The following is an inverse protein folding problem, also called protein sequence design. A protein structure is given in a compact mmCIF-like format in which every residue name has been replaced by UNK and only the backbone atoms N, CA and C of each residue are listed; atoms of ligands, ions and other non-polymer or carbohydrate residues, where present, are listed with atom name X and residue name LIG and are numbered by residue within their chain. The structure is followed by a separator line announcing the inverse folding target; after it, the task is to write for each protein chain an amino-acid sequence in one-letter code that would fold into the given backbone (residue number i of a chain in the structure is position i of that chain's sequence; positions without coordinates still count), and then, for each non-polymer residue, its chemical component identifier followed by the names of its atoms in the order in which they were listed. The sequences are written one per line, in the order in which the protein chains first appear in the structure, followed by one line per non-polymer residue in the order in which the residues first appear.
data_IF_311874821973
#
_entry.id   IF_311874821973
#
_cell.length_a   1.000
_cell.length_b   1.000
_cell.length_c   1.000
_cell.angle_alpha   90.00
_cell.angle_beta   90.00
_cell.angle_gamma   90.00
#
_symmetry.space_group_name_H-M   'P 1'
#
loop_
_entity.id
_entity.type
_entity.pdbx_description
1 polymer ?
#
# COMPACT_ATOMS: atom_id res chain seq x y z
N UNK A 1 9.38 2.68 -10.42
CA UNK A 1 9.51 3.49 -10.22
C UNK A 1 10.37 2.87 -9.03
N UNK A 2 11.18 3.64 -8.23
CA UNK A 2 12.05 3.21 -7.13
C UNK A 2 10.97 2.99 -5.76
N UNK A 3 11.52 2.35 -4.82
CA UNK A 3 10.43 2.66 -3.42
C UNK A 3 10.95 3.90 -2.49
N UNK A 4 11.84 4.20 -2.60
CA UNK A 4 12.13 5.92 -1.97
C UNK A 4 11.00 6.52 -2.28
N UNK A 5 11.27 6.72 -3.70
CA UNK A 5 10.30 8.03 -4.88
C UNK A 5 8.95 7.55 -4.12
N UNK A 6 8.59 5.97 -4.10
CA UNK A 6 6.92 6.14 -3.75
C UNK A 6 6.21 6.43 -2.15
N UNK A 7 7.72 5.89 -1.52
CA UNK A 7 7.50 6.58 0.16
C UNK A 7 7.52 8.06 0.24
N UNK A 8 8.48 8.43 -0.32
CA UNK A 8 8.78 10.17 0.09
C UNK A 8 7.31 11.02 -0.93
N UNK A 9 6.65 10.45 -1.65
CA UNK A 9 5.46 10.94 -2.39
C UNK A 9 4.36 11.68 -1.52
N UNK A 10 3.89 12.88 -1.56
CA UNK A 10 3.03 13.52 -1.53
C UNK A 10 1.90 13.18 -1.85
N UNK A 11 0.43 13.76 -1.28
CA UNK A 11 -0.70 13.31 -1.39
C UNK A 11 -1.17 13.11 -2.56
N UNK A 12 -1.13 14.95 -3.06
CA UNK A 12 -1.66 14.45 -4.92
C UNK A 12 -1.40 13.80 -5.84
N UNK A 13 -0.33 13.43 -5.79
CA UNK A 13 1.29 12.66 -6.62
C UNK A 13 0.36 11.36 -6.18
N UNK A 14 0.54 10.50 -5.64
CA UNK A 14 -0.05 9.57 -4.50
C UNK A 14 -1.40 9.12 -5.41
N UNK A 15 -2.14 10.15 -5.31
CA UNK A 15 -3.75 9.73 -5.56
C UNK A 15 -3.65 9.72 -6.91
N UNK A 16 -3.21 10.58 -7.30
CA UNK A 16 -3.24 10.52 -9.30
C UNK A 16 -2.55 9.15 -9.85
N UNK A 17 -1.43 9.00 -9.52
CA UNK A 17 -0.41 7.40 -9.68
C UNK A 17 -1.35 6.34 -9.04
N UNK A 18 -2.29 6.39 -8.19
CA UNK A 18 -3.06 4.82 -7.71
C UNK A 18 -4.41 5.02 -8.68
N UNK A 19 -4.93 6.34 -8.85
CA UNK A 19 -6.06 6.43 -9.56
C UNK A 19 -5.59 5.94 -11.30
N UNK A 20 -4.73 6.38 -11.82
CA UNK A 20 -3.28 5.99 -13.17
C UNK A 20 -3.68 4.24 -13.06
N UNK A 21 -3.24 3.71 -11.98
CA UNK A 21 -2.52 2.18 -11.89
C UNK A 21 -3.78 1.81 -11.24
N UNK A 22 -4.80 1.76 -10.71
CA UNK A 22 -5.48 0.86 -10.35
C UNK A 22 -7.16 1.56 -10.33
N UNK A 23 -7.17 2.46 -11.16
CA UNK A 23 -8.77 2.79 -11.58
C UNK A 23 -9.16 2.91 -10.64
N UNK A 24 -8.69 3.42 -9.07
CA UNK A 24 -9.77 3.65 -7.89
C UNK A 24 -9.24 5.41 -7.66
N UNK A 25 -10.72 6.37 -7.52
CA UNK A 25 -10.71 7.44 -7.42
C UNK A 25 -10.66 7.58 -5.95
N UNK A 26 -9.71 8.12 -5.35
CA UNK A 26 -9.70 8.36 -3.90
C UNK A 26 -10.04 9.71 -3.89
N UNK A 27 -10.59 10.38 -2.58
CA UNK A 27 -10.86 11.89 -2.49
C UNK A 27 -9.71 12.12 -1.05
N UNK A 28 -9.32 11.86 -0.93
CA UNK A 28 -7.85 12.39 -0.11
C UNK A 28 -8.06 10.81 1.06
N UNK A 29 -6.60 11.04 1.72
CA UNK A 29 -6.10 9.87 2.54
C UNK A 29 -6.40 9.81 3.99
N UNK A 30 -7.75 10.86 4.24
CA UNK A 30 -8.24 10.18 5.43
C UNK A 30 -9.24 9.26 5.74
N UNK A 31 -8.26 8.40 6.71
CA UNK A 31 -9.09 7.02 7.14
C UNK A 31 -10.57 6.71 6.83
N UNK A 32 -11.07 7.48 8.25
CA UNK A 32 -12.29 7.51 8.32
C UNK A 32 -13.79 8.10 7.06
N UNK A 33 -13.08 8.69 5.82
CA UNK A 33 -14.06 8.99 4.86
C UNK A 33 -13.77 8.20 3.51
N UNK A 34 -12.44 8.04 3.38
CA UNK A 34 -12.28 6.99 2.12
C UNK A 34 -11.52 5.45 2.15
N UNK A 35 -11.70 4.97 3.48
CA UNK A 35 -10.87 3.45 3.63
C UNK A 35 -11.89 2.62 2.59
N UNK A 36 -13.05 2.81 2.54
CA UNK A 36 -13.47 1.63 1.72
C UNK A 36 -13.71 1.56 0.65
N UNK A 37 -12.97 3.10 0.07
CA UNK A 37 -12.88 2.96 -1.72
C UNK A 37 -11.31 2.51 -1.99
N UNK A 38 -10.40 2.91 -0.92
CA UNK A 38 -9.20 2.19 -0.45
C UNK A 38 -9.27 1.00 -0.94
N UNK A 39 -10.24 0.34 -0.31
CA UNK A 39 -10.35 -1.31 -0.20
C UNK A 39 -10.58 -1.86 -1.43
N UNK A 40 -10.90 -1.55 -2.05
CA UNK A 40 -10.82 -1.89 -3.95
C UNK A 40 -9.55 -2.31 -3.88
N UNK A 41 -8.42 -1.54 -3.25
CA UNK A 41 -7.08 -2.12 -3.91
C UNK A 41 -6.57 -3.42 -2.99
N UNK A 42 -7.06 -2.96 -1.79
CA UNK A 42 -6.98 -4.47 -1.19
C UNK A 42 -7.20 -5.66 -2.11
N UNK A 43 -8.39 -5.75 -2.21
CA UNK A 43 -9.36 -6.52 -3.01
C UNK A 43 -8.57 -6.59 -4.01
N UNK A 44 -8.18 -5.92 -4.99
CA UNK A 44 -6.98 -6.33 -6.25
C UNK A 44 -5.92 -7.19 -6.14
N UNK A 45 -5.28 -6.92 -5.06
CA UNK A 45 -3.96 -7.20 -4.14
C UNK A 45 -4.02 -8.70 -4.42
N UNK A 46 -5.54 -8.88 -3.63
CA UNK A 46 -5.95 -10.45 -2.81
C UNK A 46 -6.12 -10.91 -4.24
N UNK A 47 -7.10 -10.66 -4.90
CA UNK A 47 -7.07 -11.32 -6.24
C UNK A 47 -6.13 -11.62 -7.19
N UNK A 48 -5.11 -10.89 -6.99
CA UNK A 48 -3.32 -10.96 -7.28
C UNK A 48 -2.65 -11.53 -6.99
N UNK A 49 -3.13 -12.52 -5.66
CA UNK A 49 -1.89 -13.60 -4.70
C UNK A 49 -1.40 -12.57 -3.58
N UNK A 50 -1.98 -10.95 -3.80
CA UNK A 50 -1.27 -11.09 -2.25
C UNK A 50 -2.21 -10.79 -1.15
N UNK A 51 -1.73 -11.40 0.10
CA UNK A 51 -2.11 -10.64 1.54
C UNK A 51 -1.73 -9.24 1.90
N UNK A 52 -2.65 -8.98 2.40
CA UNK A 52 -2.39 -7.39 2.93
C UNK A 52 -2.51 -7.62 4.63
N UNK A 53 -1.42 -7.26 5.72
CA UNK A 53 -1.51 -7.02 6.65
C UNK A 53 -1.28 -5.76 7.33
N UNK A 54 -1.96 -4.85 7.97
CA UNK A 54 -2.66 -3.73 8.85
C UNK A 54 -2.79 -3.72 10.30
N UNK A 55 -1.65 -3.11 10.93
CA UNK A 55 -1.23 -2.72 11.96
C UNK A 55 -1.85 -1.35 12.51
N UNK A 56 -2.84 -1.29 13.27
CA UNK A 56 -2.83 -0.13 13.88
C UNK A 56 -2.71 -0.54 14.99
N UNK A 57 -1.97 0.82 16.41
CA UNK A 57 -1.76 0.87 17.49
C UNK A 57 -1.64 2.56 17.72
N UNK A 58 -1.70 2.79 18.78
CA UNK A 58 -1.29 4.90 19.68
C UNK A 58 0.36 4.89 18.79
N UNK A 59 0.03 5.66 18.15
CA UNK A 59 0.88 6.61 17.23
C UNK A 59 1.53 5.92 15.80
N UNK A 60 0.37 4.34 15.77
CA UNK A 60 1.51 3.42 14.70
C UNK A 60 0.48 3.22 13.71
N UNK A 61 0.65 3.37 11.74
CA UNK A 61 -0.51 2.45 11.18
C UNK A 61 0.95 2.06 10.69
N UNK A 62 0.60 0.75 10.02
CA UNK A 62 1.52 0.05 9.52
C UNK A 62 0.46 -0.95 8.48
N UNK A 63 1.24 -0.92 7.26
CA UNK A 63 0.37 -1.71 5.94
C UNK A 63 1.52 -2.41 5.21
N UNK A 64 1.58 -3.98 4.95
CA UNK A 64 2.91 -4.55 4.34
C UNK A 64 1.95 -5.87 4.04
N UNK A 65 2.66 -5.60 2.03
CA UNK A 65 1.76 -6.89 1.35
C UNK A 65 2.91 -7.90 1.62
N UNK A 66 2.47 -9.18 1.19
CA UNK A 66 3.51 -10.03 1.18
C UNK A 66 2.75 -11.23 0.18
N UNK A 67 3.63 -12.32 -0.86
CA UNK A 67 3.03 -13.07 -1.30
C UNK A 67 4.11 -14.22 -1.06
N UNK A 68 3.66 -15.24 -2.02
CA UNK A 68 3.90 -16.87 -2.01
C UNK A 68 4.26 -16.91 -3.27
N UNK A 69 5.62 -16.72 -3.76
CA UNK A 69 5.95 -16.91 -5.59
C UNK A 69 6.88 -17.74 -5.34
N UNK A 70 6.76 -18.83 -6.53
CA UNK A 70 7.86 -19.78 -7.09
C UNK A 70 9.29 -20.00 -6.43
N UNK A 71 9.60 -18.94 -5.75
CA UNK A 71 11.26 -18.62 -4.69
C UNK A 71 10.81 -18.25 -3.77
N UNK A 72 9.81 -18.61 -3.06
CA UNK A 72 9.60 -18.33 -1.61
C UNK A 72 8.51 -17.49 -1.32
N UNK A 73 8.81 -17.20 0.28
CA UNK A 73 7.54 -15.73 1.17
C UNK A 73 8.44 -14.53 0.12
N UNK A 74 7.69 -13.75 0.18
CA UNK A 74 8.07 -12.33 -0.35
C UNK A 74 7.02 -11.48 0.16
N UNK A 75 8.12 -10.58 1.16
CA UNK A 75 7.17 -9.26 1.77
C UNK A 75 7.57 -7.96 1.01
N UNK A 76 6.70 -6.74 1.17
CA UNK A 76 7.03 -5.46 0.72
C UNK A 76 8.15 -5.20 1.84
N UNK A 77 8.03 -4.74 3.22
CA UNK A 77 8.63 -4.43 3.83
C UNK A 77 9.63 -5.12 4.98
N UNK A 78 8.63 -6.19 5.68
CA UNK A 78 9.49 -7.06 6.36
C UNK A 78 10.84 -7.77 6.49
N UNK A 79 11.12 -7.97 4.67
CA UNK A 79 11.59 -8.64 4.79
C UNK A 79 13.99 -7.76 4.74
N UNK A 80 12.97 -6.59 5.39
CA UNK A 80 14.07 -5.40 5.35
C UNK A 80 14.47 -4.95 6.47
N UNK A 81 13.47 -5.45 7.64
CA UNK A 81 13.62 -5.01 8.87
C UNK A 81 13.56 -4.14 9.26
N UNK A 82 12.63 -3.18 8.22
CA UNK A 82 12.52 -1.50 8.40
C UNK A 82 10.35 -1.46 7.71
N UNK A 83 9.39 -1.56 8.82
CA UNK A 83 8.55 -1.82 8.48
C UNK A 83 7.66 0.38 8.39
N UNK A 84 7.54 0.47 7.65
CA UNK A 84 7.42 2.21 7.59
C UNK A 84 6.34 2.21 8.81
N UNK A 85 5.71 3.28 9.16
CA UNK A 85 4.78 3.84 9.70
C UNK A 85 3.95 5.10 8.92
N UNK A 86 2.76 4.95 8.50
CA UNK A 86 2.05 5.76 7.44
C UNK A 86 1.34 7.00 8.60
N UNK A 87 0.70 8.37 7.88
CA UNK A 87 -0.03 9.21 8.63
C UNK A 87 -1.48 8.83 8.64
N UNK A 88 -1.93 7.69 7.80
CA UNK A 88 -3.22 7.26 7.46
C UNK A 88 -3.01 5.62 7.01
N UNK A 89 -3.91 5.16 7.49
CA UNK A 89 -4.18 3.03 6.44
C UNK A 89 -4.63 3.34 5.20
N UNK A 90 -5.04 4.26 3.87
CA UNK A 90 -5.30 4.73 3.04
C UNK A 90 -3.38 4.70 2.50
N UNK A 91 -2.70 5.90 2.96
CA UNK A 91 -1.42 6.24 2.39
C UNK A 91 -0.62 4.89 2.18
N UNK A 92 -0.80 4.18 3.72
CA UNK A 92 -0.35 3.03 3.89
C UNK A 92 -0.86 1.74 2.78
N UNK A 93 -2.01 1.71 2.55
CA UNK A 93 -2.21 1.04 1.07
C UNK A 93 -2.24 1.07 -0.29
N UNK A 94 -1.74 2.51 -0.72
CA UNK A 94 -1.81 3.22 -1.76
C UNK A 94 -0.01 2.82 -1.87
N UNK A 95 0.72 3.39 -0.89
CA UNK A 95 1.96 2.92 -1.25
C UNK A 95 2.30 1.23 -0.89
N UNK A 96 2.08 0.74 -0.57
CA UNK A 96 2.37 -0.80 -0.34
C UNK A 96 1.83 -1.22 -1.85
N UNK A 97 0.50 -1.21 -2.42
CA UNK A 97 0.22 -1.61 -3.45
C UNK A 97 1.36 -1.09 -4.29
N UNK A 98 1.73 0.15 -4.65
CA UNK A 98 2.39 1.03 -5.74
C UNK A 98 3.58 0.28 -5.84
N UNK A 99 4.23 0.10 -4.54
CA UNK A 99 5.15 -0.75 -4.46
C UNK A 99 5.95 -2.13 -5.18
N UNK A 100 4.23 -2.99 -4.77
CA UNK A 100 3.68 -4.80 -5.00
C UNK A 100 3.92 -4.72 -7.03
N UNK A 101 3.14 -3.48 -7.20
CA UNK A 101 3.27 -3.31 -9.16
C UNK A 101 4.28 -3.42 -9.90
N UNK A 102 5.65 -2.43 -8.92
CA UNK A 102 6.49 -1.52 -9.77
C UNK A 102 7.70 -1.68 -9.75
N UNK A 103 7.68 -2.85 -8.30
CA UNK A 103 8.89 -3.83 -8.13
C UNK A 103 8.98 -5.21 -8.50
N UNK A 104 7.60 -5.70 -9.05
CA UNK A 104 7.71 -7.15 -9.32
C UNK A 104 7.05 -6.89 -10.74
#
# INVERSE_FOLDING_TARGET
MDRKEILSMGEEKLLDLVHDRFGVKLGGLEDTKYLSAAWEIVEKMERDGWTTDIRIGEGLKRVDGYKFDGDGPGTIFAQYGHWPSFNSVIEGICKTALIAYEEN
#
